data_IF_720115733953
#
_entry.id   IF_720115733953
#
_cell.length_a   1.000
_cell.length_b   1.000
_cell.length_c   1.000
_cell.angle_alpha   90.00
_cell.angle_beta   90.00
_cell.angle_gamma   90.00
#
_symmetry.space_group_name_H-M   'P 1'
#
loop_
_entity.id
_entity.type
_entity.pdbx_description
1 polymer ?
#
# COMPACT_ATOMS: atom_id res chain seq x y z
N UNK A 1 7.19 0.57 -6.09
CA UNK A 1 7.72 -0.35 -6.89
C UNK A 1 7.11 -1.66 -6.16
N UNK A 2 7.59 -3.02 -6.54
CA UNK A 2 7.75 -4.39 -5.63
C UNK A 2 8.83 -4.91 -5.08
N UNK A 3 8.73 -4.68 -3.89
CA UNK A 3 10.22 -5.66 -2.98
C UNK A 3 9.91 -7.04 -2.69
N UNK A 4 10.54 -7.59 -3.55
CA UNK A 4 10.29 -8.91 -2.68
C UNK A 4 10.61 -9.36 -1.25
N UNK A 5 9.51 -10.42 -0.96
CA UNK A 5 9.12 -10.92 0.39
C UNK A 5 8.28 -9.10 1.06
N UNK A 6 8.33 -8.12 0.50
CA UNK A 6 8.04 -6.97 1.57
C UNK A 6 7.18 -6.03 1.12
N UNK A 7 6.94 -6.43 -0.48
CA UNK A 7 5.15 -5.90 -1.20
C UNK A 7 5.10 -4.90 -1.74
N UNK A 8 4.82 -4.35 -2.75
CA UNK A 8 4.09 -3.07 -3.27
C UNK A 8 4.43 -2.02 -2.13
N UNK A 9 5.92 -1.20 -1.90
CA UNK A 9 6.56 -0.22 -2.03
C UNK A 9 6.81 1.00 -2.07
N UNK A 10 6.46 2.15 -2.07
CA UNK A 10 6.91 3.52 -2.15
C UNK A 10 7.83 3.58 -1.71
N UNK A 11 8.65 4.57 -2.83
CA UNK A 11 10.15 4.84 -2.97
C UNK A 11 10.89 5.19 -1.96
N UNK A 12 10.09 6.09 -0.87
CA UNK A 12 9.98 6.35 0.53
C UNK A 12 10.15 5.30 1.49
N UNK A 13 9.33 4.66 1.62
CA UNK A 13 9.44 3.27 2.12
C UNK A 13 10.43 1.98 2.45
N UNK A 14 10.85 1.95 0.59
CA UNK A 14 11.64 1.23 0.80
C UNK A 14 13.12 2.00 1.02
N UNK A 15 13.70 3.48 1.34
CA UNK A 15 14.46 4.13 2.05
C UNK A 15 14.31 3.87 3.79
N UNK A 16 13.12 4.22 4.17
CA UNK A 16 13.04 4.11 5.51
C UNK A 16 13.66 2.83 6.21
N UNK A 17 12.81 1.50 5.31
CA UNK A 17 13.18 0.27 5.61
C UNK A 17 14.41 0.25 6.60
N UNK A 18 16.01 0.37 5.96
CA UNK A 18 17.14 -0.05 7.43
C UNK A 18 17.34 0.52 8.24
N UNK A 19 16.60 1.95 8.37
CA UNK A 19 16.55 2.42 9.34
C UNK A 19 15.53 1.99 10.64
N UNK A 20 14.00 1.81 10.16
CA UNK A 20 12.97 0.84 11.14
C UNK A 20 13.90 -1.06 11.69
N UNK A 21 14.10 -1.37 10.60
CA UNK A 21 14.74 -2.62 10.72
C UNK A 21 15.86 -2.44 12.13
N UNK A 22 17.15 -0.98 12.19
CA UNK A 22 18.20 -1.27 12.95
C UNK A 22 17.58 -0.36 14.63
N UNK A 23 16.50 0.06 14.30
CA UNK A 23 15.38 0.51 15.45
C UNK A 23 14.89 -0.61 16.17
N UNK A 24 14.16 -1.60 15.41
CA UNK A 24 13.37 -2.50 15.69
C UNK A 24 13.79 -3.58 17.01
N UNK A 25 12.81 -3.26 18.38
CA UNK A 25 13.28 -3.79 19.40
C UNK A 25 13.51 -5.27 19.74
N UNK A 26 13.09 -5.99 18.49
CA UNK A 26 13.28 -7.03 18.17
C UNK A 26 14.28 -7.75 17.82
N UNK A 27 15.07 -7.28 17.84
CA UNK A 27 16.86 -7.09 17.26
C UNK A 27 17.48 -7.43 18.70
N UNK A 28 16.91 -7.23 20.06
CA UNK A 28 17.17 -6.67 21.51
C UNK A 28 16.72 -8.36 21.84
N UNK A 29 16.17 -8.98 21.16
CA UNK A 29 15.96 -10.46 21.65
C UNK A 29 17.24 -11.43 21.58
N UNK A 30 17.74 -11.91 22.74
CA UNK A 30 18.80 -12.75 22.96
C UNK A 30 18.66 -14.34 22.41
N UNK A 31 17.69 -14.60 22.46
CA UNK A 31 17.15 -15.90 22.21
C UNK A 31 16.89 -16.03 20.35
N UNK A 32 17.93 -16.34 20.28
CA UNK A 32 17.52 -16.50 18.27
C UNK A 32 16.32 -17.09 17.95
N UNK A 33 16.16 -18.39 18.25
CA UNK A 33 14.66 -18.91 17.85
C UNK A 33 13.70 -18.09 18.12
N UNK A 34 13.46 -17.48 19.20
CA UNK A 34 12.39 -16.68 19.57
C UNK A 34 12.59 -15.67 18.80
N UNK A 35 14.24 -14.44 18.14
CA UNK A 35 13.98 -13.37 17.34
C UNK A 35 13.19 -14.09 15.98
N UNK A 36 13.50 -15.25 15.33
CA UNK A 36 13.25 -16.09 14.20
C UNK A 36 11.99 -15.97 13.82
N UNK A 37 11.05 -16.15 15.00
CA UNK A 37 9.52 -16.73 14.99
C UNK A 37 8.84 -15.27 15.17
N UNK A 38 9.26 -14.41 15.56
CA UNK A 38 8.89 -12.53 15.56
C UNK A 38 9.01 -12.51 14.44
N UNK A 39 10.43 -12.48 13.69
CA UNK A 39 10.89 -11.82 12.61
C UNK A 39 9.54 -12.77 11.37
N UNK A 40 9.29 -13.61 11.39
CA UNK A 40 8.70 -14.76 10.56
C UNK A 40 6.95 -14.36 10.41
N UNK A 41 6.84 -13.98 12.20
CA UNK A 41 5.55 -13.36 12.24
C UNK A 41 4.97 -12.05 11.44
N UNK A 42 5.97 -11.15 11.98
CA UNK A 42 6.01 -9.74 11.21
C UNK A 42 5.84 -9.76 9.69
N UNK A 43 6.85 -10.64 8.75
CA UNK A 43 6.76 -10.86 7.55
C UNK A 43 5.34 -11.62 6.84
N UNK A 44 5.06 -12.17 7.80
CA UNK A 44 3.48 -13.13 7.42
C UNK A 44 2.01 -11.95 7.99
N UNK A 45 2.34 -10.96 8.79
CA UNK A 45 1.16 -9.56 8.97
C UNK A 45 1.26 -9.05 7.79
N UNK A 46 2.63 -8.40 7.58
CA UNK A 46 2.99 -7.73 5.92
C UNK A 46 2.34 -8.05 5.30
N UNK A 47 2.15 -9.23 5.68
CA UNK A 47 1.72 -9.92 3.68
C UNK A 47 0.52 -9.89 3.51
N UNK A 48 -0.28 -9.86 4.82
CA UNK A 48 -1.53 -10.16 4.93
C UNK A 48 -1.83 -8.60 4.92
N UNK A 49 -1.47 -7.86 5.24
CA UNK A 49 -1.71 -6.59 4.92
C UNK A 49 -2.07 -5.71 3.79
N UNK A 50 -0.85 -6.32 2.94
CA UNK A 50 -0.37 -5.96 1.67
C UNK A 50 -1.48 -6.86 0.44
N UNK A 51 -1.85 -8.08 1.02
CA UNK A 51 -2.91 -8.75 0.20
C UNK A 51 -4.70 -7.81 0.55
N UNK A 52 -4.76 -7.54 1.15
CA UNK A 52 -5.81 -6.59 2.05
C UNK A 52 -5.60 -5.52 1.13
N UNK A 53 -4.57 -4.56 0.83
CA UNK A 53 -4.45 -3.49 -0.04
C UNK A 53 -4.12 -3.74 -1.67
N UNK A 54 -3.85 -5.16 -1.78
CA UNK A 54 -4.16 -5.22 -3.17
C UNK A 54 -5.83 -5.39 -3.92
N UNK A 55 -6.13 -6.37 -2.66
CA UNK A 55 -7.74 -6.90 -3.17
C UNK A 55 -8.89 -5.41 -3.27
N UNK A 56 -8.25 -4.31 -2.73
CA UNK A 56 -9.16 -3.11 -2.60
C UNK A 56 -8.77 -2.49 -4.33
N UNK A 57 -7.67 -2.80 -4.97
CA UNK A 57 -7.58 -2.32 -6.44
C UNK A 57 -8.09 -3.11 -7.21
N UNK A 58 -9.32 -3.23 -7.48
CA UNK A 58 -10.09 -4.24 -8.52
C UNK A 58 -9.72 -3.68 -9.99
N UNK A 59 -9.17 -4.38 -10.97
CA UNK A 59 -9.02 -3.99 -12.10
C UNK A 59 -7.51 -3.84 -12.44
N UNK A 60 -7.45 -3.10 -13.80
CA UNK A 60 -6.73 -2.50 -13.99
C UNK A 60 -6.16 -0.99 -13.86
N UNK A 61 -4.58 -1.29 -12.36
CA UNK A 61 -4.28 -0.52 -12.27
C UNK A 61 -4.47 1.13 -13.07
N UNK A 62 -4.10 1.11 -14.12
CA UNK A 62 -4.18 2.39 -14.97
C UNK A 62 -5.05 3.17 -15.08
N UNK A 63 -6.27 2.11 -15.45
CA UNK A 63 -7.46 2.42 -15.39
C UNK A 63 -8.19 3.28 -14.35
N UNK A 64 -8.18 2.58 -13.48
CA UNK A 64 -8.08 3.55 -11.33
C UNK A 64 -7.38 4.87 -11.79
N UNK A 65 -5.96 5.05 -11.91
CA UNK A 65 -5.60 6.06 -11.60
C UNK A 65 -6.15 7.13 -13.24
N UNK A 66 -6.23 6.54 -14.35
CA UNK A 66 -6.75 7.79 -15.24
C UNK A 66 -7.79 8.45 -14.93
N UNK A 67 -9.09 7.74 -14.27
CA UNK A 67 -10.12 8.21 -14.15
C UNK A 67 -10.55 9.17 -12.87
N UNK A 68 -9.46 8.73 -11.75
CA UNK A 68 -9.66 9.14 -10.62
C UNK A 68 -8.57 11.24 -11.23
N UNK A 69 -7.58 10.72 -12.39
CA UNK A 69 -6.93 12.08 -12.84
C UNK A 69 -8.19 13.13 -13.30
N UNK A 70 -8.57 12.47 -14.47
CA UNK A 70 -10.01 12.78 -15.21
C UNK A 70 -10.86 13.86 -14.30
N UNK A 71 -11.55 12.67 -13.43
CA UNK A 71 -12.34 12.91 -12.31
C UNK A 71 -11.68 14.10 -11.76
N UNK A 72 -10.57 14.42 -11.33
CA UNK A 72 -10.09 15.34 -9.99
C UNK A 72 -9.85 16.92 -11.45
N UNK A 73 -9.69 16.48 -12.93
CA UNK A 73 -9.33 17.54 -13.95
C UNK A 73 -10.75 18.26 -14.08
N UNK A 74 -12.01 17.31 -13.98
CA UNK A 74 -13.25 18.25 -14.28
C UNK A 74 -13.52 18.99 -13.46
N UNK A 75 -13.45 17.60 -12.18
CA UNK A 75 -13.92 18.61 -10.98
C UNK A 75 -13.25 20.41 -10.32
N UNK A 76 -11.98 20.81 -10.91
CA UNK A 76 -11.04 21.74 -10.88
C UNK A 76 -12.03 22.34 -11.62
N UNK A 77 -12.51 22.07 -13.44
CA UNK A 77 -12.77 22.82 -14.47
C UNK A 77 -14.32 23.32 -14.42
N UNK A 78 -14.89 22.32 -13.93
CA UNK A 78 -16.12 22.60 -13.51
C UNK A 78 -16.61 23.25 -12.01
N UNK A 79 -15.40 24.03 -11.80
CA UNK A 79 -15.78 24.57 -10.24
C UNK A 79 -16.39 24.05 -8.95
N UNK A 80 -16.00 22.85 -8.81
CA UNK A 80 -16.73 21.60 -8.01
C UNK A 80 -18.12 21.10 -8.32
N UNK A 81 -18.60 21.58 -9.09
CA UNK A 81 -19.78 21.17 -10.05
C UNK A 81 -19.49 19.70 -10.76
N UNK A 82 -19.86 18.27 -9.61
CA UNK A 82 -19.81 17.49 -9.71
C UNK A 82 -21.29 16.46 -10.61
N UNK A 83 -21.18 16.36 -11.78
CA UNK A 83 -22.04 15.76 -12.70
C UNK A 83 -21.79 14.54 -12.37
N UNK A 84 -22.92 14.12 -11.75
CA UNK A 84 -22.76 12.67 -11.15
C UNK A 84 -23.39 11.19 -12.68
N UNK A 85 -22.74 11.20 -13.08
CA UNK A 85 -23.02 10.37 -14.10
C UNK A 85 -23.06 8.91 -14.02
N UNK A 86 -23.02 8.58 -12.62
CA UNK A 86 -23.15 7.11 -12.18
C UNK A 86 -24.31 6.86 -11.64
N UNK A 87 -25.45 7.56 -11.26
CA UNK A 87 -26.87 7.74 -11.22
C UNK A 87 -27.88 7.31 -12.83
N UNK A 88 -26.79 8.04 -13.31
CA UNK A 88 -28.03 7.73 -14.71
C UNK A 88 -28.24 5.82 -15.04
N UNK A 89 -27.14 5.29 -14.88
CA UNK A 89 -27.21 3.89 -15.36
C UNK A 89 -27.72 2.83 -15.06
N UNK A 90 -28.75 2.90 -13.86
CA UNK A 90 -29.50 2.23 -13.03
C UNK A 90 -31.07 2.02 -13.24
#
# INVERSE_FOLDING_TARGET
MVLPFLGPSTLRDAIARPIDTALNPVRHVDHVPTRNVLLAADLLVTRADLLQAESVILGEKYLFYRDAYLQRRNFLNNDGEVTDTFHDDF
#
